data_IF_764126476709
#
_entry.id   IF_764126476709
#
_cell.length_a   1.000
_cell.length_b   1.000
_cell.length_c   1.000
_cell.angle_alpha   90.00
_cell.angle_beta   90.00
_cell.angle_gamma   90.00
#
_symmetry.space_group_name_H-M   'P 1'
#
loop_
_entity.id
_entity.type
_entity.pdbx_description
1 polymer ?
#
# COMPACT_ATOMS: atom_id res chain seq x y z
N UNK A 1 -23.66 -25.04 -4.63
CA UNK A 1 -22.68 -24.96 -4.44
C UNK A 1 -21.76 -23.48 -4.64
N UNK A 2 -21.75 -22.99 -3.89
CA UNK A 2 -21.14 -21.36 -4.16
C UNK A 2 -19.48 -21.94 -4.54
N UNK A 3 -18.97 -22.20 -6.15
CA UNK A 3 -17.46 -22.01 -6.13
C UNK A 3 -16.59 -21.57 -5.17
N UNK A 4 -15.47 -22.24 -5.22
CA UNK A 4 -14.69 -21.50 -3.76
C UNK A 4 -13.57 -20.29 -4.64
N UNK A 5 -14.12 -19.98 -5.67
CA UNK A 5 -13.13 -18.92 -6.75
C UNK A 5 -13.90 -17.87 -6.96
N UNK A 6 -15.07 -17.30 -5.61
CA UNK A 6 -15.57 -16.35 -6.34
C UNK A 6 -15.50 -15.26 -4.52
N UNK A 7 -14.41 -15.15 -5.00
CA UNK A 7 -13.84 -14.24 -2.99
C UNK A 7 -14.09 -12.33 -3.49
N UNK A 8 -13.93 -11.61 -5.06
CA UNK A 8 -14.21 -10.92 -4.97
C UNK A 8 -15.55 -11.05 -5.44
N UNK A 9 -16.14 -9.49 -5.62
CA UNK A 9 -17.45 -9.07 -6.05
C UNK A 9 -17.09 -8.38 -7.45
N UNK A 10 -18.26 -8.50 -8.26
CA UNK A 10 -17.93 -7.71 -9.29
C UNK A 10 -17.87 -6.41 -9.66
N UNK A 11 -18.31 -5.72 -8.20
CA UNK A 11 -17.80 -4.66 -8.17
C UNK A 11 -16.62 -4.23 -7.31
N UNK A 12 -15.85 -4.92 -6.76
CA UNK A 12 -14.77 -4.80 -6.00
C UNK A 12 -13.90 -5.25 -7.30
N UNK A 13 -13.93 -5.75 -8.27
CA UNK A 13 -12.92 -5.91 -9.31
C UNK A 13 -13.15 -4.56 -10.63
N UNK A 14 -14.51 -4.37 -10.46
CA UNK A 14 -14.96 -3.47 -11.06
C UNK A 14 -14.00 -1.68 -10.34
N UNK A 15 -14.10 -1.59 -8.68
CA UNK A 15 -13.20 -0.99 -8.48
C UNK A 15 -12.02 -0.66 -8.12
N UNK A 16 -11.37 -1.80 -8.28
CA UNK A 16 -9.67 -2.23 -8.76
C UNK A 16 -9.67 -1.50 -10.11
N UNK A 17 -10.12 -1.57 -11.17
CA UNK A 17 -9.92 -1.12 -12.34
C UNK A 17 -9.67 0.71 -12.22
N UNK A 18 -11.11 0.59 -11.66
CA UNK A 18 -11.04 2.32 -11.18
C UNK A 18 -10.21 3.22 -10.42
N UNK A 19 -10.28 2.80 -9.40
CA UNK A 19 -9.73 3.21 -8.00
C UNK A 19 -8.29 2.87 -7.96
N UNK A 20 -7.77 1.21 -8.56
CA UNK A 20 -6.34 1.17 -8.49
C UNK A 20 -6.53 0.19 -7.02
N UNK A 21 -7.25 0.18 -6.17
CA UNK A 21 -7.02 -0.83 -5.26
C UNK A 21 -8.03 -1.87 -4.51
N UNK A 22 -8.45 -2.88 -4.30
CA UNK A 22 -9.10 -3.57 -3.13
C UNK A 22 -8.83 -4.09 -1.31
N UNK A 23 -9.61 -3.46 -0.88
CA UNK A 23 -10.02 -3.72 0.42
C UNK A 23 -10.14 -5.46 0.69
N UNK A 24 -9.65 -6.36 0.95
CA UNK A 24 -10.34 -7.35 1.30
C UNK A 24 -10.47 -8.08 2.88
N UNK A 25 -11.16 -7.54 3.52
CA UNK A 25 -10.93 -8.10 4.86
C UNK A 25 -11.50 -9.53 5.33
N UNK A 26 -10.68 -10.23 5.99
CA UNK A 26 -10.34 -11.13 6.72
C UNK A 26 -9.72 -12.21 5.48
N UNK A 27 -8.80 -11.21 4.74
CA UNK A 27 -8.00 -12.12 3.58
C UNK A 27 -7.17 -13.24 3.85
N UNK A 28 -6.68 -13.24 5.51
CA UNK A 28 -6.42 -14.69 5.40
C UNK A 28 -6.70 -14.75 7.54
N UNK A 29 -6.26 -15.59 8.29
CA UNK A 29 -6.76 -15.84 9.48
C UNK A 29 -6.12 -14.68 10.62
N UNK A 30 -7.00 -13.94 11.42
CA UNK A 30 -6.54 -12.80 12.02
C UNK A 30 -5.45 -13.63 13.05
N UNK A 31 -6.09 -15.09 13.45
CA UNK A 31 -4.39 -15.52 14.63
C UNK A 31 -3.59 -15.49 13.97
N UNK A 32 -3.42 -15.76 12.79
CA UNK A 32 -1.97 -16.35 12.01
C UNK A 32 -1.53 -15.00 12.16
N UNK A 33 -1.79 -13.67 11.59
CA UNK A 33 -1.69 -11.90 11.60
C UNK A 33 -1.41 -11.44 13.05
N UNK A 34 -2.42 -12.03 14.00
CA UNK A 34 -1.25 -11.77 15.69
C UNK A 34 -0.18 -12.36 16.01
N UNK A 35 -0.38 -13.81 15.52
CA UNK A 35 0.88 -14.33 16.04
C UNK A 35 2.34 -14.02 15.16
N UNK A 36 2.06 -13.45 13.97
CA UNK A 36 3.26 -12.83 13.45
C UNK A 36 3.94 -11.53 14.11
N UNK A 37 2.55 -11.40 14.51
CA UNK A 37 2.80 -9.71 15.30
C UNK A 37 3.51 -9.73 16.67
N UNK A 38 2.93 -11.37 17.46
CA UNK A 38 3.62 -11.79 18.49
C UNK A 38 5.28 -11.81 18.56
N UNK A 39 5.12 -12.97 17.53
CA UNK A 39 6.84 -12.98 16.62
C UNK A 39 7.75 -11.66 16.87
N UNK A 40 7.11 -10.95 16.26
CA UNK A 40 7.90 -9.56 16.10
C UNK A 40 8.21 -8.97 17.47
N UNK A 41 6.87 -9.13 18.35
CA UNK A 41 7.64 -8.19 19.37
C UNK A 41 8.45 -8.72 19.96
N UNK A 42 8.02 -10.27 19.83
CA UNK A 42 9.63 -11.45 21.01
C UNK A 42 10.68 -10.52 20.26
N UNK A 43 11.05 -10.41 18.73
CA UNK A 43 12.32 -10.03 18.26
C UNK A 43 12.76 -8.53 19.15
N UNK A 44 11.80 -7.68 18.83
CA UNK A 44 11.98 -6.77 19.57
C UNK A 44 12.24 -6.52 21.27
N UNK A 45 11.54 -7.21 22.04
CA UNK A 45 12.14 -7.58 23.10
C UNK A 45 13.69 -7.57 23.26
N UNK A 46 14.04 -8.70 22.49
CA UNK A 46 15.53 -8.96 22.84
C UNK A 46 16.44 -7.80 21.90
N UNK A 47 15.75 -6.78 21.18
CA UNK A 47 16.78 -5.20 21.09
C UNK A 47 16.42 -4.21 22.24
N UNK A 48 15.78 -4.97 23.34
CA UNK A 48 15.23 -3.50 24.20
C UNK A 48 14.40 -2.84 23.73
N UNK A 49 13.13 -3.24 22.94
CA UNK A 49 12.19 -2.32 22.68
C UNK A 49 10.81 -3.51 23.22
N UNK A 50 10.49 -2.83 23.98
CA UNK A 50 9.10 -3.56 25.07
C UNK A 50 8.41 -3.62 25.00
N UNK A 51 7.09 -4.39 24.34
CA UNK A 51 6.05 -3.66 24.13
C UNK A 51 4.77 -3.14 25.10
N UNK A 52 5.25 -3.87 26.80
CA UNK A 52 4.38 -2.82 27.76
C UNK A 52 4.74 -1.62 28.29
N UNK A 53 6.20 -1.14 27.48
CA UNK A 53 6.65 0.08 28.12
C UNK A 53 7.17 0.79 26.78
N UNK A 54 5.98 2.14 26.48
CA UNK A 54 6.48 2.88 25.46
C UNK A 54 7.66 3.95 25.58
N UNK A 55 8.12 3.86 26.89
CA UNK A 55 9.34 4.62 27.18
C UNK A 55 10.69 4.13 26.13
N UNK A 56 10.55 3.13 25.77
CA UNK A 56 11.79 2.28 24.88
C UNK A 56 11.43 2.15 23.67
N UNK A 57 10.28 2.64 22.74
CA UNK A 57 9.72 2.88 21.31
C UNK A 57 10.76 4.13 20.92
N UNK A 58 11.06 3.56 19.47
CA UNK A 58 11.68 4.25 19.15
C UNK A 58 10.72 5.15 17.86
N UNK A 59 11.19 6.62 17.88
CA UNK A 59 10.89 7.38 16.94
C UNK A 59 10.13 6.98 15.85
N UNK A 60 9.74 7.04 14.64
CA UNK A 60 9.33 6.29 13.91
C UNK A 60 9.64 5.15 13.44
N UNK A 61 10.12 4.44 12.30
CA UNK A 61 9.81 2.87 11.78
C UNK A 61 11.14 2.47 11.97
N UNK A 62 10.89 1.05 12.58
CA UNK A 62 11.65 -0.08 13.23
C UNK A 62 11.94 -1.22 11.78
N UNK A 63 12.79 -1.31 11.53
CA UNK A 63 13.44 -2.41 10.29
C UNK A 63 14.51 -3.20 10.56
N UNK A 64 14.67 -3.93 12.08
CA UNK A 64 15.24 -4.73 12.73
C UNK A 64 15.12 -6.25 12.68
N UNK A 65 13.92 -6.73 11.79
CA UNK A 65 12.92 -7.91 12.31
C UNK A 65 13.30 -8.40 10.82
N UNK A 66 13.29 -9.99 11.45
CA UNK A 66 13.95 -11.22 10.74
C UNK A 66 12.32 -12.05 10.15
N UNK A 67 12.55 -12.01 9.47
CA UNK A 67 11.30 -13.14 8.73
C UNK A 67 11.38 -14.35 9.57
N UNK A 68 9.92 -14.63 9.62
CA UNK A 68 9.73 -15.96 9.81
C UNK A 68 8.57 -16.63 8.66
N UNK A 69 9.39 -17.60 8.24
CA UNK A 69 8.89 -18.32 6.47
C UNK A 69 7.69 -19.15 7.04
N UNK A 70 7.77 -19.53 8.17
CA UNK A 70 7.01 -20.66 8.76
C UNK A 70 5.69 -20.30 9.29
N UNK A 71 5.43 -18.76 9.46
CA UNK A 71 5.02 -18.18 10.82
C UNK A 71 3.97 -17.83 9.05
N UNK A 72 4.69 -17.29 8.30
CA UNK A 72 4.58 -16.28 7.44
C UNK A 72 3.60 -17.04 6.51
N UNK A 73 3.87 -18.08 6.17
CA UNK A 73 3.02 -19.02 5.16
C UNK A 73 1.32 -18.98 5.16
N UNK A 74 0.63 -18.39 6.40
CA UNK A 74 -0.05 -18.19 6.41
C UNK A 74 -1.00 -16.92 5.95
N UNK A 75 -0.19 -16.39 5.75
CA UNK A 75 -0.59 -14.91 4.83
C UNK A 75 -1.28 -15.88 3.18
N UNK A 76 -0.68 -16.42 2.38
CA UNK A 76 -0.83 -17.17 1.62
C UNK A 76 -2.30 -18.31 1.23
N UNK A 77 -3.19 -17.54 2.71
CA UNK A 77 -4.60 -18.22 2.67
C UNK A 77 -5.47 -18.84 1.17
N UNK A 78 -6.53 -19.49 1.22
CA UNK A 78 -6.81 -19.88 0.00
C UNK A 78 -7.88 -18.33 -0.66
N UNK A 79 -7.99 -17.66 0.26
CA UNK A 79 -9.23 -16.12 0.33
C UNK A 79 -8.25 -15.37 -0.37
N UNK A 80 -6.97 -15.33 0.29
CA UNK A 80 -6.05 -13.99 -0.40
C UNK A 80 -5.80 -14.56 -1.87
N UNK A 81 -5.35 -15.65 -1.95
CA UNK A 81 -4.92 -16.47 -3.22
C UNK A 81 -6.33 -16.68 -4.17
N UNK A 82 -7.62 -16.80 -4.16
CA UNK A 82 -8.46 -16.68 -4.93
C UNK A 82 -9.06 -14.80 -5.16
N UNK A 83 -8.28 -14.65 -4.26
CA UNK A 83 -8.79 -12.97 -4.66
C UNK A 83 -7.63 -12.29 -5.59
N UNK A 84 -6.51 -12.69 -5.54
CA UNK A 84 -5.29 -12.80 -6.69
C UNK A 84 -5.63 -13.28 -7.86
N UNK A 85 -6.62 -14.40 -7.87
CA UNK A 85 -6.47 -15.14 -9.13
C UNK A 85 -7.51 -14.58 -9.90
N UNK A 86 -8.40 -14.04 -9.33
CA UNK A 86 -9.55 -12.80 -9.89
C UNK A 86 -8.88 -11.36 -10.79
N UNK A 87 -7.88 -11.30 -10.00
CA UNK A 87 -7.36 -9.86 -10.29
C UNK A 87 -5.89 -9.84 -11.41
N UNK A 88 -5.34 -10.75 -11.22
CA UNK A 88 -4.20 -11.36 -12.50
C UNK A 88 -4.59 -12.63 -13.39
N UNK A 89 -5.78 -13.46 -13.25
CA UNK A 89 -5.93 -14.60 -13.74
C UNK A 89 -5.18 -15.60 -13.07
N UNK A 90 -5.90 -16.98 -12.89
CA UNK A 90 -5.68 -18.11 -12.35
C UNK A 90 -4.19 -18.97 -13.58
N UNK A 91 -2.95 -19.48 -13.56
CA UNK A 91 -1.94 -19.77 -13.48
C UNK A 91 -1.21 -18.39 -13.89
N UNK A 92 -1.39 -17.37 -13.95
CA UNK A 92 -0.56 -16.24 -13.94
C UNK A 92 0.02 -15.36 -13.23
N UNK A 93 0.01 -16.23 -12.31
CA UNK A 93 1.20 -15.46 -11.02
C UNK A 93 1.31 -17.08 -9.98
N UNK A 94 2.29 -16.87 -9.46
CA UNK A 94 2.87 -18.33 -8.16
C UNK A 94 2.57 -17.83 -6.70
N UNK A 95 2.30 -18.56 -5.94
CA UNK A 95 2.50 -18.12 -4.83
C UNK A 95 3.89 -18.06 -4.37
N UNK A 96 4.57 -17.09 -3.72
CA UNK A 96 5.71 -16.90 -3.00
C UNK A 96 6.20 -17.45 -2.15
N UNK A 97 7.57 -17.64 -1.85
CA UNK A 97 7.76 -18.14 -0.33
C UNK A 97 7.85 -17.39 0.53
N UNK A 98 7.84 -16.18 0.06
CA UNK A 98 8.35 -15.04 1.23
C UNK A 98 6.93 -13.97 0.62
N UNK A 99 6.21 -13.78 1.87
CA UNK A 99 5.02 -12.63 1.86
C UNK A 99 5.26 -11.52 2.00
N UNK A 100 6.19 -10.64 1.73
CA UNK A 100 6.62 -9.52 1.73
C UNK A 100 7.36 -9.11 2.94
N UNK A 101 7.90 -7.70 2.98
CA UNK A 101 8.65 -7.09 3.81
C UNK A 101 8.49 -6.55 4.95
N UNK A 102 8.73 -6.48 6.43
CA UNK A 102 7.85 -5.49 7.31
C UNK A 102 7.73 -4.45 7.26
N UNK A 103 6.83 -3.44 7.33
CA UNK A 103 6.48 -2.03 7.26
C UNK A 103 5.96 -1.93 9.09
N UNK A 104 6.74 -1.52 10.28
CA UNK A 104 6.51 -1.10 11.13
C UNK A 104 7.22 0.08 11.59
N UNK A 105 5.95 0.84 12.17
CA UNK A 105 5.81 2.36 13.17
C UNK A 105 5.51 2.56 13.78
N UNK A 106 6.14 3.18 14.89
CA UNK A 106 5.45 3.64 16.03
C UNK A 106 5.02 4.86 16.51
N UNK A 107 3.67 5.36 17.13
CA UNK A 107 3.33 6.69 17.40
C UNK A 107 3.89 7.46 17.27
N UNK A 108 3.79 8.39 17.14
CA UNK A 108 4.61 9.93 16.70
C UNK A 108 3.72 11.11 16.83
N UNK A 109 3.82 12.37 17.96
CA UNK A 109 2.98 13.11 17.91
C UNK A 109 1.37 12.41 18.25
N UNK A 110 0.61 14.21 18.73
CA UNK A 110 -0.78 13.40 19.21
C UNK A 110 -1.88 13.54 17.91
N UNK A 111 -2.58 12.84 18.20
CA UNK A 111 -4.07 12.21 17.32
C UNK A 111 -4.44 13.92 16.34
N UNK A 112 -4.58 14.69 17.10
CA UNK A 112 -4.52 15.65 17.12
C UNK A 112 -4.10 16.64 15.51
N UNK A 113 -2.91 16.32 15.79
CA UNK A 113 -1.59 16.81 14.98
C UNK A 113 -1.38 16.18 13.59
N UNK A 114 -2.27 15.11 13.77
CA UNK A 114 -1.68 14.58 12.06
C UNK A 114 -2.56 15.22 10.71
N UNK A 115 -1.06 15.42 9.89
CA UNK A 115 -1.63 15.68 8.35
C UNK A 115 -1.06 14.74 7.51
N UNK A 116 -1.66 14.90 6.52
CA UNK A 116 -0.87 14.61 5.21
C UNK A 116 0.58 15.43 4.44
N UNK A 117 1.10 13.84 4.76
CA UNK A 117 2.62 14.26 4.09
C UNK A 117 2.87 15.10 2.76
N UNK A 118 3.87 15.79 2.45
CA UNK A 118 4.36 15.92 1.20
C UNK A 118 5.14 15.13 1.02
N UNK A 119 5.78 14.24 1.51
CA UNK A 119 7.00 13.43 1.13
C UNK A 119 6.57 11.77 0.99
N UNK A 120 7.96 11.53 -0.01
CA UNK A 120 8.63 10.24 -0.09
C UNK A 120 6.94 9.79 -1.14
N UNK A 121 6.41 10.09 -1.83
CA UNK A 121 5.10 9.47 -2.44
C UNK A 121 5.85 9.18 -3.85
N UNK A 122 5.38 7.92 -3.94
CA UNK A 122 6.51 7.12 -5.09
C UNK A 122 5.12 6.18 -5.81
N UNK A 123 5.71 5.11 -6.75
CA UNK A 123 5.22 3.58 -7.56
C UNK A 123 6.09 3.19 -7.52
N UNK A 124 5.95 1.68 -7.36
CA UNK A 124 6.62 0.38 -7.35
C UNK A 124 6.69 -0.20 -8.84
N UNK A 125 6.14 0.03 -9.42
CA UNK A 125 5.94 -0.77 -10.87
C UNK A 125 7.26 -0.39 -11.59
N UNK A 126 7.78 -1.14 -11.68
CA UNK A 126 9.05 -1.71 -12.59
C UNK A 126 8.90 -1.84 -14.59
N UNK A 127 7.94 -2.66 -14.04
CA UNK A 127 7.24 -2.70 -15.87
C UNK A 127 5.90 -1.61 -16.32
N UNK A 128 5.99 -0.81 -15.33
CA UNK A 128 5.16 0.29 -15.65
C UNK A 128 5.40 0.43 -17.30
N UNK A 129 5.77 0.59 -17.78
CA UNK A 129 6.22 1.15 -19.80
C UNK A 129 5.31 -0.28 -20.33
N UNK A 130 4.86 -1.15 -19.82
CA UNK A 130 3.82 -2.35 -20.78
C UNK A 130 2.56 -2.17 -20.22
N UNK A 131 1.83 -1.02 -20.24
CA UNK A 131 0.64 -0.95 -20.39
C UNK A 131 -0.26 -2.30 -21.71
N UNK A 132 0.14 -2.69 -22.46
CA UNK A 132 -0.38 -3.05 -23.26
C UNK A 132 -0.90 -4.65 -23.17
N UNK A 133 -0.58 -5.22 -21.88
CA UNK A 133 -0.85 -6.67 -21.36
C UNK A 133 -1.46 -6.24 -19.49
N UNK A 134 -2.21 -4.98 -19.99
CA UNK A 134 -3.42 -4.62 -18.67
C UNK A 134 -2.19 -4.57 -17.02
N UNK A 135 -2.75 -5.10 -15.83
CA UNK A 135 -1.98 -5.09 -14.99
C UNK A 135 -0.69 -5.83 -14.90
N UNK A 136 0.36 -5.52 -14.71
CA UNK A 136 1.90 -5.99 -15.10
C UNK A 136 1.71 -6.97 -13.01
N UNK A 137 1.32 -6.80 -12.12
CA UNK A 137 1.17 -7.81 -11.09
C UNK A 137 0.26 -6.87 -9.82
N UNK A 138 0.93 -6.77 -8.86
CA UNK A 138 0.41 -6.22 -7.38
C UNK A 138 1.06 -5.87 -6.41
N UNK A 139 0.54 -4.80 -5.91
CA UNK A 139 1.41 -4.51 -4.92
C UNK A 139 0.46 -5.01 -3.37
N UNK A 140 0.47 -5.42 -2.82
CA UNK A 140 -0.37 -6.15 -1.70
C UNK A 140 0.25 -5.80 0.04
N UNK A 141 -0.56 -5.51 0.48
CA UNK A 141 -0.18 -5.07 1.64
C UNK A 141 -1.10 -5.91 2.76
N UNK A 142 -0.51 -6.42 3.66
CA UNK A 142 -1.44 -7.60 4.50
C UNK A 142 -0.78 -6.95 6.13
N UNK A 143 -2.26 -6.91 6.92
CA UNK A 143 -2.65 -5.90 8.48
C UNK A 143 -1.97 -7.08 9.34
N UNK A 144 -1.04 -6.84 10.81
CA UNK A 144 -1.28 -7.78 11.22
C UNK A 144 -1.26 -6.85 12.30
N UNK A 145 -1.71 -6.11 12.83
CA UNK A 145 -2.11 -5.03 13.79
C UNK A 145 -3.63 -4.40 13.53
N UNK A 146 -4.30 -3.80 14.49
CA UNK A 146 -5.53 -2.81 14.01
C UNK A 146 -4.21 -1.41 13.63
N UNK A 147 -5.31 -1.13 12.72
CA UNK A 147 -4.87 0.16 11.96
C UNK A 147 -6.15 1.89 11.84
N UNK A 148 -6.21 2.02 12.70
CA UNK A 148 -7.08 2.91 12.43
C UNK A 148 -6.60 3.99 11.58
N UNK A 149 -7.99 4.89 11.38
CA UNK A 149 -7.23 6.29 11.26
C UNK A 149 -6.16 7.16 11.44
N UNK A 150 -5.69 7.46 10.92
CA UNK A 150 -3.99 8.18 11.06
C UNK A 150 -3.07 7.21 12.15
N UNK A 151 -3.69 5.88 11.85
CA UNK A 151 -2.54 5.21 12.77
C UNK A 151 -1.58 4.19 12.30
N UNK A 152 -1.20 5.45 10.67
CA UNK A 152 0.24 5.22 9.92
C UNK A 152 0.08 3.92 8.80
N UNK A 153 -1.07 4.05 8.48
CA UNK A 153 -1.56 3.03 7.85
C UNK A 153 -0.59 3.71 6.42
N UNK A 154 -0.55 2.54 5.00
CA UNK A 154 0.21 3.17 3.64
C UNK A 154 -1.28 4.24 3.23
N UNK A 155 -0.68 5.51 2.65
CA UNK A 155 -1.39 6.27 2.03
C UNK A 155 -1.65 5.63 0.56
N UNK A 156 -3.08 5.63 -0.18
CA UNK A 156 -2.89 5.66 -1.60
C UNK A 156 -3.40 6.80 -2.45
N UNK A 157 -3.18 7.24 -3.29
CA UNK A 157 -3.76 7.91 -4.03
C UNK A 157 -4.49 6.87 -5.16
N UNK A 158 -6.25 6.80 -4.78
CA UNK A 158 -6.73 6.08 -5.46
C UNK A 158 -6.87 6.69 -6.61
N UNK A 159 -7.31 5.85 -7.92
CA UNK A 159 -7.39 6.32 -9.23
C UNK A 159 -5.74 6.31 -10.05
N UNK A 160 -5.02 6.68 -9.18
CA UNK A 160 -3.34 7.50 -9.83
C UNK A 160 -2.51 6.45 -10.73
N UNK A 161 -3.28 5.03 -10.68
CA UNK A 161 -2.54 3.97 -11.73
C UNK A 161 -2.87 4.36 -13.29
N UNK A 162 -4.14 5.06 -13.58
CA UNK A 162 -4.36 5.48 -14.58
C UNK A 162 -3.91 6.71 -14.90
N UNK A 163 -3.50 8.12 -14.02
CA UNK A 163 -2.37 8.82 -14.16
C UNK A 163 -1.37 8.96 -14.70
N UNK A 164 -0.29 7.84 -13.99
CA UNK A 164 0.66 7.18 -14.17
C UNK A 164 0.66 6.53 -15.47
N UNK A 165 -0.21 5.78 -16.08
CA UNK A 165 -0.50 5.02 -17.25
C UNK A 165 -0.47 6.27 -18.05
N UNK A 166 -1.60 7.25 -18.29
CA UNK A 166 -1.28 8.37 -19.54
C UNK A 166 -0.50 9.03 -19.34
N UNK A 167 0.41 9.06 -18.25
CA UNK A 167 2.08 9.91 -18.05
C UNK A 167 3.37 9.45 -18.97
N UNK A 168 3.51 8.04 -18.63
CA UNK A 168 4.29 7.18 -19.17
C UNK A 168 3.50 7.19 -20.80
N UNK A 169 2.27 6.70 -21.71
CA UNK A 169 1.89 6.67 -22.82
C UNK A 169 2.77 8.57 -23.60
N UNK A 170 2.28 9.16 -22.76
CA UNK A 170 2.61 10.22 -23.40
C UNK A 170 4.55 10.67 -23.10
N UNK A 171 5.23 9.73 -22.67
CA UNK A 171 6.61 10.10 -23.07
C UNK A 171 7.14 10.34 -24.39
N UNK A 172 7.82 11.23 -24.73
CA UNK A 172 8.53 11.00 -25.54
C UNK A 172 9.66 9.45 -25.63
N UNK A 173 9.85 9.48 -26.63
CA UNK A 173 10.49 7.90 -26.76
C UNK A 173 12.31 8.05 -26.13
N UNK A 174 12.66 9.34 -26.23
CA UNK A 174 13.43 9.31 -25.75
C UNK A 174 13.42 9.16 -24.02
N UNK A 175 12.66 10.10 -23.55
CA UNK A 175 12.64 9.69 -22.12
C UNK A 175 11.67 8.71 -21.53
N UNK A 176 11.05 7.49 -22.52
CA UNK A 176 11.27 6.02 -21.70
C UNK A 176 12.65 5.41 -21.51
N UNK A 177 13.31 5.67 -21.87
CA UNK A 177 14.96 5.55 -21.29
C UNK A 177 15.63 5.72 -19.89
N UNK A 178 14.65 7.10 -19.52
CA UNK A 178 14.92 7.41 -18.29
C UNK A 178 14.72 6.22 -16.93
N UNK A 179 16.04 6.90 -15.90
CA UNK A 179 15.76 6.02 -15.07
C UNK A 179 14.72 6.01 -13.88
N UNK A 180 14.36 5.50 -13.28
CA UNK A 180 12.82 5.74 -12.27
C UNK A 180 12.67 6.80 -11.87
N UNK A 181 13.99 7.55 -10.81
CA UNK A 181 14.27 8.57 -10.07
C UNK A 181 13.89 9.87 -10.90
N UNK A 182 14.36 9.85 -12.06
CA UNK A 182 13.64 11.15 -13.08
C UNK A 182 12.34 11.20 -13.18
N UNK A 183 12.24 9.95 -13.15
CA UNK A 183 10.49 9.96 -14.05
C UNK A 183 9.44 10.14 -12.68
N UNK A 184 9.69 9.62 -11.53
CA UNK A 184 9.38 9.89 -10.03
C UNK A 184 9.49 11.55 -10.02
N UNK A 185 9.87 11.83 -10.39
CA UNK A 185 10.22 13.26 -10.16
C UNK A 185 8.85 14.06 -11.06
N UNK A 186 9.62 13.90 -12.43
CA UNK A 186 8.86 14.66 -13.56
C UNK A 186 7.44 14.12 -12.96
N UNK A 187 6.76 13.00 -12.89
CA UNK A 187 5.50 12.52 -12.41
C UNK A 187 5.22 13.18 -11.46
N UNK A 188 5.56 13.29 -10.33
CA UNK A 188 5.09 14.74 -9.31
C UNK A 188 5.00 15.54 -9.50
N UNK A 189 5.43 16.53 -10.82
CA UNK A 189 5.42 18.05 -11.35
C UNK A 189 4.35 17.75 -12.41
N UNK A 190 3.86 16.70 -13.05
CA UNK A 190 3.38 16.23 -14.26
C UNK A 190 1.59 17.35 -14.16
N UNK A 191 0.96 17.04 -13.22
CA UNK A 191 -0.14 17.33 -12.70
C UNK A 191 -0.18 18.86 -11.78
N UNK A 192 -0.93 19.82 -11.64
CA UNK A 192 -0.92 20.74 -10.67
C UNK A 192 -1.24 20.11 -9.27
N UNK A 193 -2.30 19.11 -9.11
CA UNK A 193 -2.77 18.68 -8.18
C UNK A 193 -1.64 17.47 -7.42
N UNK A 194 -0.87 16.85 -8.20
CA UNK A 194 0.20 15.94 -7.63
C UNK A 194 1.27 17.02 -7.26
N UNK A 195 1.45 18.75 -7.80
CA UNK A 195 2.62 18.99 -7.63
C UNK A 195 2.42 19.36 -6.16
N UNK A 196 1.09 19.52 -5.72
CA UNK A 196 0.26 20.46 -4.23
C UNK A 196 0.48 19.35 -3.72
N UNK A 197 0.61 18.16 -3.92
CA UNK A 197 0.56 16.63 -2.60
C UNK A 197 2.05 16.33 -2.78
N UNK A 198 3.01 16.70 -3.53
CA UNK A 198 3.97 16.37 -3.58
C UNK A 198 4.64 17.62 -2.90
N UNK A 199 4.39 18.71 -2.43
CA UNK A 199 5.13 19.81 -1.77
C UNK A 199 5.54 20.51 -3.10
N UNK A 200 5.82 20.42 -4.17
CA UNK A 200 6.25 21.04 -5.44
C UNK A 200 5.57 22.79 -5.43
N UNK A 201 4.59 22.87 -5.18
CA UNK A 201 4.13 24.06 -4.89
C UNK A 201 3.79 24.67 -3.36
N UNK A 202 4.00 26.16 -3.47
CA UNK A 202 3.27 26.89 -2.46
C UNK A 202 2.61 25.78 -1.48
N UNK A 203 2.87 26.21 0.21
CA UNK A 203 1.83 25.38 0.77
C UNK A 203 0.63 25.10 0.69
N UNK A 204 -0.07 24.29 0.40
CA UNK A 204 -1.38 23.88 0.84
C UNK A 204 -1.78 23.72 2.03
N UNK A 205 -3.15 25.14 2.60
CA UNK A 205 -3.60 25.11 4.11
C UNK A 205 -4.71 23.47 3.95
N UNK A 206 -4.62 23.39 5.18
CA UNK A 206 -5.23 21.82 5.31
C UNK A 206 -5.87 20.99 4.21
N UNK A 207 -4.62 20.04 3.97
CA UNK A 207 -4.16 19.00 3.19
C UNK A 207 -4.69 18.26 3.15
N UNK A 208 -5.63 17.57 4.67
CA UNK A 208 -6.11 16.44 4.50
C UNK A 208 -7.70 16.76 4.33
N UNK A 209 -8.26 17.90 3.98
CA UNK A 209 -9.38 17.98 3.86
C UNK A 209 -8.91 18.14 1.83
N UNK A 210 -7.86 18.97 1.77
CA UNK A 210 -7.91 19.01 0.21
C UNK A 210 -7.83 17.93 -0.71
N UNK A 211 -6.87 16.89 -0.02
CA UNK A 211 -6.58 15.48 -0.80
C UNK A 211 -7.51 14.15 0.04
N UNK A 212 -7.85 13.93 1.08
CA UNK A 212 -8.93 13.07 1.42
C UNK A 212 -10.08 13.30 1.55
N UNK A 213 -10.50 14.76 1.64
CA UNK A 213 -12.43 14.73 2.29
C UNK A 213 -13.11 14.35 0.91
N UNK A 214 -12.39 14.97 -0.49
CA UNK A 214 -13.34 14.98 -1.61
C UNK A 214 -12.72 14.43 -2.94
N UNK A 215 -13.49 13.72 -3.64
CA UNK A 215 -12.71 13.57 -4.80
C UNK A 215 -12.16 14.24 -5.96
N UNK A 216 -10.97 14.29 -6.42
CA UNK A 216 -10.99 15.81 -7.45
C UNK A 216 -10.81 14.56 -8.88
N UNK A 217 -11.14 15.57 -9.59
CA UNK A 217 -10.43 15.24 -11.11
C UNK A 217 -9.10 15.69 -11.50
N UNK A 218 -8.21 14.84 -11.96
CA UNK A 218 -6.88 14.70 -12.67
C UNK A 218 -7.00 14.65 -13.94
N UNK A 219 -6.91 15.05 -15.01
CA UNK A 219 -6.78 14.84 -16.29
C UNK A 219 -8.12 13.68 -16.72
N UNK A 220 -9.12 13.73 -16.15
CA UNK A 220 -10.27 13.24 -16.71
C UNK A 220 -9.97 12.00 -15.88
N UNK A 221 -9.44 11.94 -14.50
CA UNK A 221 -9.48 10.83 -13.93
C UNK A 221 -9.86 11.19 -12.26
N UNK A 222 -10.33 10.86 -12.13
CA UNK A 222 -10.96 10.73 -10.34
C UNK A 222 -9.45 10.29 -9.32
N UNK A 223 -9.43 11.45 -8.54
CA UNK A 223 -8.20 10.96 -7.32
C UNK A 223 -8.78 11.07 -6.04
N UNK A 224 -8.20 10.58 -4.90
CA UNK A 224 -8.62 10.55 -4.41
C UNK A 224 -7.35 10.21 -2.71
N UNK A 225 -6.62 11.11 -2.14
CA UNK A 225 -5.95 10.07 -0.93
C UNK A 225 -6.70 9.51 0.11
N UNK A 226 -6.44 7.90 0.25
CA UNK A 226 -7.02 6.98 1.04
C UNK A 226 -5.82 6.44 2.22
N UNK A 227 -6.25 6.30 3.65
CA UNK A 227 -5.17 5.76 3.89
C UNK A 227 -5.63 4.26 3.98
N UNK A 228 -4.86 3.29 4.28
CA UNK A 228 -4.99 1.68 4.89
C UNK A 228 -5.50 1.81 6.24
N UNK A 229 -6.52 1.31 6.57
CA UNK A 229 -7.32 1.04 7.58
C UNK A 229 -7.75 -0.29 7.84
N UNK A 230 -8.01 -1.01 8.90
CA UNK A 230 -8.48 -2.42 9.14
C UNK A 230 -8.25 -3.25 10.48
N UNK A 231 -8.08 -4.63 10.11
CA UNK A 231 -7.78 -5.47 10.85
C UNK A 231 -6.70 -5.92 11.01
N UNK A 232 -6.11 -6.92 11.93
CA UNK A 232 -5.47 -7.90 11.61
C UNK A 232 -5.56 -9.26 10.61
N UNK A 233 -5.20 -9.50 9.91
CA UNK A 233 -5.54 -10.81 8.88
C UNK A 233 -6.40 -9.73 7.44
N UNK A 234 -6.69 -8.61 7.52
CA UNK A 234 -6.88 -8.07 6.28
C UNK A 234 -6.05 -7.52 5.26
N UNK A 235 -6.07 -7.71 3.92
CA UNK A 235 -5.46 -6.94 2.67
C UNK A 235 -5.36 -6.04 1.99
N UNK A 236 -5.04 -5.48 1.53
CA UNK A 236 -5.06 -4.52 0.47
C UNK A 236 -4.60 -5.24 -0.90
N UNK A 237 -5.13 -5.20 -2.30
CA UNK A 237 -4.44 -5.36 -3.19
C UNK A 237 -4.62 -4.74 -4.45
N UNK A 238 -3.09 -3.95 -4.38
CA UNK A 238 -3.43 -2.86 -5.43
C UNK A 238 -2.28 -2.72 -6.67
N UNK A 239 -2.95 -2.15 -7.42
CA UNK A 239 -1.66 -1.74 -8.55
C UNK A 239 -0.78 -1.43 -8.45
N UNK A 240 0.42 -2.80 -9.04
CA UNK A 240 1.86 -1.69 -8.99
C UNK A 240 1.85 0.03 -8.97
N UNK A 241 1.32 0.60 -10.00
CA UNK A 241 1.47 1.92 -10.61
C UNK A 241 0.87 2.72 -9.46
N UNK A 242 0.12 2.63 -8.11
CA UNK A 242 -0.82 3.32 -7.71
C UNK A 242 0.21 4.51 -6.95
N UNK A 243 0.24 5.51 -6.67
CA UNK A 243 0.78 6.52 -5.92
C UNK A 243 0.83 6.39 -4.61
N UNK A 244 1.66 5.83 -3.80
CA UNK A 244 1.41 6.16 -1.96
C UNK A 244 2.55 6.59 -1.50
N UNK A 245 2.20 6.38 -0.09
CA UNK A 245 3.44 7.22 0.90
C UNK A 245 3.13 6.44 1.88
N UNK A 246 4.29 7.06 2.61
CA UNK A 246 3.84 6.46 4.63
C UNK A 246 2.76 7.21 5.25
N UNK A 247 2.37 7.12 5.97
CA UNK A 247 1.46 7.80 6.80
C UNK A 247 2.28 7.97 7.89
N UNK A 248 2.06 9.09 8.86
CA UNK A 248 2.46 9.44 10.09
C UNK A 248 1.98 8.27 11.36
N UNK A 249 2.23 7.55 12.15
CA UNK A 249 1.77 7.14 12.71
C UNK A 249 1.03 8.07 13.83
N UNK A 250 -0.05 8.49 14.29
CA UNK A 250 -0.46 8.66 15.74
C UNK A 250 -1.50 8.53 16.47
N UNK A 251 -1.32 7.10 16.20
CA UNK A 251 -2.57 6.01 17.14
C UNK A 251 -1.57 5.66 18.48
N UNK A 252 -2.16 5.43 19.38
CA UNK A 252 -1.27 5.29 20.57
C UNK A 252 -0.38 3.98 20.68
N UNK A 253 -0.75 3.26 19.38
CA UNK A 253 0.38 1.77 18.94
C UNK A 253 1.01 1.66 17.62
N UNK A 254 2.03 0.81 17.87
CA UNK A 254 2.75 0.50 16.74
C UNK A 254 1.61 -0.43 15.73
N UNK A 255 2.04 0.08 14.40
CA UNK A 255 1.27 -0.65 13.29
C UNK A 255 2.48 -1.89 12.93
N UNK A 256 1.27 -2.55 12.37
CA UNK A 256 2.15 -3.59 12.36
C UNK A 256 1.60 -4.27 10.43
N UNK A 257 2.24 -3.66 9.25
CA UNK A 257 2.31 -4.49 8.08
C UNK A 257 2.90 -5.25 7.35
N UNK A 258 2.81 -5.91 6.04
CA UNK A 258 3.41 -6.46 5.42
C UNK A 258 3.54 -6.01 3.78
N UNK A 259 4.26 -5.85 3.45
CA UNK A 259 4.34 -5.08 1.88
C UNK A 259 4.97 -6.35 0.59
N UNK A 260 4.06 -6.91 -0.68
CA UNK A 260 4.60 -7.88 -1.10
C UNK A 260 4.34 -7.11 -2.75
N UNK A 261 5.65 -6.98 -3.28
CA UNK A 261 5.14 -7.03 -4.70
C UNK A 261 5.10 -8.10 -5.37
N UNK A 262 4.57 -8.73 -6.19
CA UNK A 262 3.71 -9.66 -6.85
C UNK A 262 3.78 -9.35 -8.45
N UNK A 263 4.35 -9.86 -9.41
CA UNK A 263 4.43 -10.38 -10.67
C UNK A 263 3.53 -11.28 -11.50
N UNK A 264 3.05 -10.56 -12.51
CA UNK A 264 2.11 -11.82 -13.24
C UNK A 264 2.77 -12.00 -14.06
N UNK A 265 2.81 -13.42 -14.10
CA UNK A 265 3.40 -13.91 -15.19
C UNK A 265 2.85 -14.14 -16.61
N UNK A 266 3.58 -14.25 -17.77
CA UNK A 266 2.75 -13.96 -19.23
C UNK A 266 3.28 -15.39 -19.73
#
# INVERSE_FOLDING_TARGET
MATKDNVLSSEAIAGFAEQGYVHLPQAFDRAAALAIQDAVWSQMQAAGIDRGDRSTWPAGAWRGVKDNPELERGIGAPRLCGAINQLLGPGNWRVPSRWGGYLISFPQGDIDDWTLTSDNWHWDDTLINHFDIGTTGLFILTLLSEIPAHGGGTLLVAGSHRLTEQYFRRLAPADQQLKQKPLKERFAQSQPWLAELTGQTSPVANRTHRFMAETSEVDGVPVKVIEVIGAPGDAYLCHPAIYHAASPNHAQWPRFMRVKGLLKHT
#
